data_IF_348742671232
#
_entry.id   IF_348742671232
#
_cell.length_a   1.000
_cell.length_b   1.000
_cell.length_c   1.000
_cell.angle_alpha   90.00
_cell.angle_beta   90.00
_cell.angle_gamma   90.00
#
_symmetry.space_group_name_H-M   'P 1'
#
loop_
_entity.id
_entity.type
_entity.pdbx_description
1 polymer ?
#
# COMPACT_ATOMS: atom_id res chain seq x y z
N UNK A 1 13.08 -25.21 2.12
CA UNK A 1 11.96 -25.14 2.11
C UNK A 1 12.12 -23.73 2.26
N UNK A 2 11.66 -22.50 0.74
CA UNK A 2 12.01 -20.83 0.84
C UNK A 2 10.40 -20.69 1.31
N UNK A 3 10.52 -20.07 2.51
CA UNK A 3 9.78 -19.65 2.96
C UNK A 3 9.38 -17.85 2.56
N UNK A 4 8.49 -17.82 2.12
CA UNK A 4 8.33 -15.83 1.81
C UNK A 4 8.80 -15.00 2.66
N UNK A 5 8.90 -13.78 2.23
CA UNK A 5 9.28 -13.28 3.35
C UNK A 5 7.93 -12.48 4.14
N UNK A 6 7.99 -11.97 5.14
CA UNK A 6 6.70 -11.69 6.40
C UNK A 6 7.24 -10.30 6.00
N UNK A 7 5.91 -9.68 5.78
CA UNK A 7 5.44 -8.46 6.29
C UNK A 7 4.71 -8.20 7.11
N UNK A 8 5.08 -7.34 7.89
CA UNK A 8 4.73 -6.73 9.04
C UNK A 8 4.31 -5.77 9.13
N UNK A 9 2.88 -5.13 8.74
CA UNK A 9 2.78 -3.21 8.90
C UNK A 9 1.45 -2.84 9.71
N UNK A 10 1.48 -1.38 9.69
CA UNK A 10 0.08 -0.66 10.58
C UNK A 10 -0.35 0.23 9.61
N UNK A 11 -1.71 0.02 9.76
CA UNK A 11 -2.17 0.87 8.79
C UNK A 11 -3.77 1.75 10.02
N UNK A 12 -3.69 3.17 9.28
CA UNK A 12 -4.21 4.34 9.53
C UNK A 12 -5.04 5.10 8.59
N UNK A 13 -6.11 5.26 8.88
CA UNK A 13 -6.81 6.18 8.12
C UNK A 13 -6.90 7.86 8.83
N UNK A 14 -6.35 8.52 7.98
CA UNK A 14 -6.03 10.05 8.33
C UNK A 14 -7.23 10.68 8.23
N UNK A 15 -7.88 11.69 9.23
CA UNK A 15 -8.67 12.57 9.15
C UNK A 15 -8.67 13.87 8.50
N UNK A 16 -7.61 14.57 7.73
CA UNK A 16 -7.25 15.11 6.77
C UNK A 16 -5.71 14.83 6.21
N UNK A 17 -4.81 15.50 5.45
CA UNK A 17 -3.90 15.67 4.80
C UNK A 17 -2.91 16.06 6.12
N UNK A 18 -2.13 15.76 5.87
CA UNK A 18 -0.98 15.72 7.02
C UNK A 18 0.32 16.72 6.32
N UNK A 19 0.48 17.67 7.68
CA UNK A 19 1.72 18.78 7.39
C UNK A 19 3.39 18.09 7.37
N UNK A 20 3.55 17.38 5.56
CA UNK A 20 4.28 16.54 5.74
C UNK A 20 6.00 17.06 5.51
N UNK A 21 7.05 16.74 5.71
CA UNK A 21 8.07 17.72 5.64
C UNK A 21 8.66 17.64 4.40
N UNK A 22 9.20 18.75 4.15
CA UNK A 22 9.41 19.71 3.68
C UNK A 22 10.33 18.71 1.70
N UNK A 23 11.34 18.13 2.65
CA UNK A 23 11.75 16.91 2.01
C UNK A 23 11.86 15.32 2.32
N UNK A 24 11.40 14.87 1.44
CA UNK A 24 11.02 13.53 1.34
C UNK A 24 10.83 12.76 -0.02
N UNK A 25 10.89 11.42 -0.15
CA UNK A 25 10.65 10.88 -1.17
C UNK A 25 9.10 10.66 -1.93
N UNK A 26 8.54 11.17 -2.90
CA UNK A 26 7.17 11.24 -3.72
C UNK A 26 7.36 10.12 -4.56
N UNK A 27 6.21 9.08 -4.53
CA UNK A 27 6.17 7.85 -5.38
C UNK A 27 4.92 8.18 -5.90
N UNK A 28 4.92 8.19 -7.56
CA UNK A 28 3.32 7.85 -8.35
C UNK A 28 3.32 6.69 -8.58
N UNK A 29 2.03 6.08 -7.85
CA UNK A 29 1.99 4.75 -8.34
C UNK A 29 0.58 4.60 -8.83
N UNK A 30 0.97 3.45 -10.25
CA UNK A 30 -0.52 2.81 -10.81
C UNK A 30 -0.67 1.78 -10.56
N UNK A 31 -1.37 0.84 -9.73
CA UNK A 31 -1.79 0.03 -9.12
C UNK A 31 -2.92 -0.78 -10.07
N UNK A 32 -2.59 -1.82 -10.14
CA UNK A 32 -4.45 -2.91 -10.60
C UNK A 32 -3.59 -4.14 -9.91
N UNK A 33 -5.31 -4.90 -10.02
CA UNK A 33 -4.77 -6.42 -9.47
C UNK A 33 -5.42 -7.59 -10.33
N UNK A 34 -4.96 -8.41 -10.49
CA UNK A 34 -5.00 -9.88 -11.41
C UNK A 34 -6.58 -10.35 -11.17
N UNK A 35 -6.70 -11.09 -12.01
CA UNK A 35 -8.36 -11.86 -12.50
C UNK A 35 -8.14 -13.25 -10.83
N UNK A 36 -7.20 -13.46 -10.69
CA UNK A 36 -7.03 -14.56 -9.77
C UNK A 36 -7.23 -14.12 -8.10
N UNK A 37 -6.78 -12.72 -8.11
CA UNK A 37 -7.51 -12.15 -6.84
C UNK A 37 -8.37 -12.37 -6.18
N UNK A 38 -8.87 -12.20 -4.75
CA UNK A 38 -9.91 -13.11 -3.62
C UNK A 38 -10.09 -12.24 -2.53
N UNK A 39 -11.65 -11.58 -2.22
CA UNK A 39 -11.77 -11.23 -1.23
C UNK A 39 -12.69 -12.43 -0.38
N UNK A 40 -13.18 -13.51 -0.78
CA UNK A 40 -13.96 -14.11 0.41
C UNK A 40 -13.06 -15.52 0.58
N UNK A 41 -11.50 -15.50 0.27
CA UNK A 41 -10.77 -16.23 0.77
C UNK A 41 -10.42 -16.67 2.28
N UNK A 42 -10.66 -17.38 3.01
CA UNK A 42 -9.52 -17.47 4.38
C UNK A 42 -8.06 -17.58 3.78
N UNK A 43 -7.28 -18.06 2.95
CA UNK A 43 -6.31 -17.92 2.84
C UNK A 43 -6.30 -16.84 1.32
N UNK A 44 -6.51 -16.14 1.73
CA UNK A 44 -6.23 -14.61 1.06
C UNK A 44 -5.43 -14.67 0.23
N UNK A 45 -5.15 -14.07 -1.24
CA UNK A 45 -3.97 -14.32 -2.25
C UNK A 45 -4.17 -12.73 -2.69
N UNK A 46 -3.73 -11.74 -2.56
CA UNK A 46 -3.35 -10.25 -3.89
C UNK A 46 -2.33 -10.60 -4.88
N UNK A 47 -2.73 -10.66 -5.94
CA UNK A 47 -1.86 -10.38 -7.44
C UNK A 47 -1.85 -9.35 -7.58
N UNK A 48 -1.23 -8.23 -7.68
CA UNK A 48 -0.86 -6.52 -8.40
C UNK A 48 0.17 -6.67 -8.58
N UNK A 49 -0.07 -5.58 -10.17
CA UNK A 49 1.20 -4.71 -10.41
C UNK A 49 0.89 -3.45 -10.52
N UNK A 50 2.29 -3.07 -10.18
CA UNK A 50 2.19 -1.27 -9.65
C UNK A 50 3.28 -0.77 -11.31
N UNK A 51 2.92 0.09 -11.50
CA UNK A 51 3.86 0.98 -12.20
C UNK A 51 4.53 1.89 -11.32
N UNK A 52 5.28 2.52 -10.86
CA UNK A 52 5.95 3.54 -9.72
C UNK A 52 6.58 4.47 -10.58
N UNK A 53 6.45 5.19 -10.43
CA UNK A 53 7.19 7.03 -11.46
C UNK A 53 7.61 7.50 -10.39
N UNK A 54 9.28 7.83 -9.89
CA UNK A 54 9.67 8.48 -9.30
C UNK A 54 10.10 10.09 -9.10
N UNK A 55 10.40 10.68 -8.65
CA UNK A 55 10.46 11.86 -8.63
C UNK A 55 11.38 12.63 -10.01
N UNK A 56 12.35 11.73 -10.11
CA UNK A 56 13.62 11.67 -10.96
C UNK A 56 13.08 11.39 -12.37
N UNK A 57 12.03 10.86 -12.66
CA UNK A 57 11.20 10.37 -13.83
C UNK A 57 11.81 9.16 -14.14
N UNK A 58 12.47 8.16 -13.16
CA UNK A 58 12.57 6.68 -13.49
C UNK A 58 11.30 5.88 -12.85
N UNK A 59 10.73 5.20 -14.12
CA UNK A 59 9.87 4.00 -13.67
C UNK A 59 10.53 2.72 -13.26
N UNK A 60 9.66 2.11 -12.27
CA UNK A 60 10.16 0.74 -12.41
C UNK A 60 8.39 -0.05 -11.83
N UNK A 61 8.24 -1.05 -12.76
CA UNK A 61 7.25 -1.86 -12.61
C UNK A 61 7.71 -3.49 -12.00
N UNK A 62 6.29 -3.54 -10.62
CA UNK A 62 6.55 -4.31 -9.76
C UNK A 62 5.61 -5.56 -9.92
N UNK A 63 5.51 -6.80 -9.51
CA UNK A 63 4.64 -7.63 -9.55
C UNK A 63 4.70 -8.07 -8.08
N UNK A 64 3.75 -7.85 -7.30
CA UNK A 64 3.87 -8.71 -5.86
C UNK A 64 2.15 -9.55 -5.30
N UNK A 65 2.47 -10.34 -5.06
CA UNK A 65 1.54 -11.33 -4.21
C UNK A 65 1.62 -11.75 -2.84
N UNK A 66 0.53 -11.02 -2.41
CA UNK A 66 0.75 -11.26 -0.36
C UNK A 66 -0.59 -12.14 -0.07
N UNK A 67 -0.34 -12.95 0.66
CA UNK A 67 -0.73 -13.78 1.45
C UNK A 67 -1.30 -13.31 2.84
N UNK A 68 -2.39 -14.14 3.43
CA UNK A 68 -3.07 -14.04 4.87
C UNK A 68 -3.60 -12.60 5.14
N UNK A 69 -3.84 -12.15 6.12
CA UNK A 69 -4.62 -11.18 6.86
C UNK A 69 -4.06 -10.68 7.90
N UNK A 70 -4.73 -9.49 8.33
CA UNK A 70 -4.22 -8.54 9.57
C UNK A 70 -2.66 -8.09 9.38
N UNK A 71 -2.12 -7.86 10.62
CA UNK A 71 -0.74 -7.27 11.12
C UNK A 71 0.65 -8.11 10.56
N UNK A 72 0.35 -9.04 10.54
CA UNK A 72 1.50 -9.86 9.61
C UNK A 72 1.34 -10.98 8.43
N UNK A 73 1.71 -10.52 7.29
CA UNK A 73 1.52 -11.04 6.36
C UNK A 73 2.96 -11.74 5.35
N UNK A 74 2.92 -13.03 4.23
CA UNK A 74 3.51 -13.30 3.48
C UNK A 74 3.42 -12.34 2.32
N UNK A 75 4.48 -11.81 1.81
CA UNK A 75 4.59 -11.23 0.41
C UNK A 75 5.54 -11.70 -0.22
N UNK A 76 5.67 -11.62 -2.10
CA UNK A 76 6.74 -12.23 -2.81
C UNK A 76 6.70 -10.61 -3.76
N UNK A 77 7.87 -9.99 -3.85
CA UNK A 77 7.71 -9.18 -4.95
C UNK A 77 8.84 -9.57 -6.15
N UNK A 78 8.78 -9.14 -7.19
CA UNK A 78 9.18 -9.34 -8.53
C UNK A 78 9.25 -8.11 -9.27
N UNK A 79 10.44 -7.61 -9.80
CA UNK A 79 10.50 -6.97 -10.40
C UNK A 79 10.17 -7.13 -12.04
N UNK A 80 8.97 -6.79 -13.08
CA UNK A 80 8.55 -6.98 -13.91
C UNK A 80 9.21 -5.73 -15.21
N UNK A 81 9.48 -6.29 -16.19
CA UNK A 81 9.45 -4.69 -17.41
C UNK A 81 8.30 -4.11 -17.75
N UNK A 82 8.67 -2.77 -18.52
CA UNK A 82 7.51 -2.24 -18.55
C UNK A 82 6.53 -2.51 -20.02
N UNK A 83 7.04 -3.38 -20.73
CA UNK A 83 6.33 -4.29 -21.29
C UNK A 83 5.41 -5.77 -21.28
N UNK A 84 5.84 -5.90 -20.22
CA UNK A 84 4.95 -6.90 -19.14
C UNK A 84 3.93 -6.51 -18.64
N UNK A 85 4.29 -5.19 -17.82
CA UNK A 85 3.14 -4.61 -16.88
C UNK A 85 2.47 -4.42 -17.97
N UNK A 86 2.34 -3.56 -19.52
CA UNK A 86 1.27 -3.17 -20.54
C UNK A 86 0.65 -4.19 -20.75
N UNK A 87 1.37 -5.24 -21.06
CA UNK A 87 0.61 -6.12 -21.63
C UNK A 87 -0.52 -6.87 -20.68
N UNK A 88 0.03 -7.22 -18.94
CA UNK A 88 -1.24 -7.16 -17.91
C UNK A 88 -2.33 -6.58 -17.57
N UNK A 89 -2.07 -4.91 -18.12
CA UNK A 89 -2.58 -3.85 -17.39
C UNK A 89 -4.17 -3.87 -17.91
N UNK A 90 -4.58 -4.34 -18.93
CA UNK A 90 -5.92 -4.63 -19.61
C UNK A 90 -6.73 -5.24 -18.53
N UNK A 91 -5.94 -6.61 -18.31
CA UNK A 91 -6.61 -7.90 -17.22
C UNK A 91 -7.34 -7.04 -16.00
N UNK A 92 -6.26 -5.87 -15.30
CA UNK A 92 -7.12 -4.99 -14.15
C UNK A 92 -8.40 -4.36 -13.82
N UNK A 93 -8.86 -4.35 -15.04
CA UNK A 93 -9.88 -3.23 -15.73
C UNK A 93 -10.80 -3.70 -14.29
N UNK A 94 -11.42 -2.34 -13.79
CA UNK A 94 -12.26 -2.47 -12.65
C UNK A 94 -11.94 -2.89 -11.60
N UNK A 95 -10.37 -3.04 -11.16
CA UNK A 95 -9.42 -3.49 -10.05
C UNK A 95 -8.33 -2.59 -10.27
N UNK A 96 -8.68 -0.80 -9.93
CA UNK A 96 -7.35 -0.19 -10.09
C UNK A 96 -7.60 0.52 -9.14
N UNK A 97 -6.26 1.23 -8.61
CA UNK A 97 -6.33 2.54 -7.79
C UNK A 97 -5.11 3.72 -8.60
N UNK A 98 -4.76 4.48 -8.22
CA UNK A 98 -3.93 5.76 -8.02
C UNK A 98 -3.71 6.60 -7.00
N UNK A 99 -2.55 6.73 -6.74
CA UNK A 99 -1.72 7.51 -5.32
C UNK A 99 -0.52 7.82 -5.78
N UNK A 100 -0.51 8.85 -4.71
CA UNK A 100 1.27 9.46 -4.77
C UNK A 100 1.41 8.89 -2.96
N UNK A 101 2.44 8.03 -3.00
CA UNK A 101 3.19 7.69 -1.60
C UNK A 101 3.95 9.01 -1.40
N UNK A 102 3.95 9.01 -0.05
CA UNK A 102 4.69 10.01 0.29
C UNK A 102 5.46 9.10 1.31
N UNK A 103 7.23 9.02 1.30
CA UNK A 103 8.10 7.85 2.41
C UNK A 103 8.36 9.09 2.95
N UNK A 104 8.40 9.08 3.98
CA UNK A 104 9.36 10.18 5.16
C UNK A 104 9.96 9.00 6.39
N UNK A 105 11.06 9.22 6.09
CA UNK A 105 11.90 7.95 7.68
C UNK A 105 11.80 9.35 8.75
N UNK A 106 11.71 8.35 10.17
CA UNK A 106 11.57 8.72 11.34
C UNK A 106 11.27 8.20 12.09
N UNK A 107 11.92 7.76 13.04
CA UNK A 107 12.68 6.91 14.21
C UNK A 107 13.23 5.24 13.82
N UNK A 108 13.59 5.72 12.70
CA UNK A 108 14.89 4.36 12.12
C UNK A 108 13.24 3.40 11.34
N UNK A 109 12.53 4.09 10.91
CA UNK A 109 11.55 3.17 10.12
C UNK A 109 11.22 4.26 9.38
N UNK A 110 10.31 3.77 8.07
CA UNK A 110 9.82 4.74 6.95
C UNK A 110 7.89 4.81 6.94
N UNK A 111 7.58 5.83 7.13
CA UNK A 111 6.70 5.88 7.37
C UNK A 111 5.84 5.87 6.08
N UNK A 112 5.01 5.90 5.02
CA UNK A 112 4.01 5.74 3.98
C UNK A 112 2.75 6.46 3.99
N UNK A 113 3.01 7.23 3.77
CA UNK A 113 1.29 8.02 3.70
C UNK A 113 0.79 8.33 2.40
N UNK A 114 -0.31 7.81 1.89
CA UNK A 114 -0.67 7.34 0.61
C UNK A 114 -1.82 8.63 0.75
N UNK A 115 -1.69 9.21 -0.33
CA UNK A 115 -3.06 10.39 -1.39
C UNK A 115 -3.26 9.63 -2.16
N UNK A 116 -4.86 9.36 -1.89
CA UNK A 116 -5.31 8.24 -3.35
C UNK A 116 -5.79 9.61 -3.75
N UNK A 117 -5.72 9.20 -5.34
CA UNK A 117 -6.24 10.00 -6.35
C UNK A 117 -7.48 9.79 -7.00
N UNK A 118 -7.76 8.33 -6.76
CA UNK A 118 -9.39 7.90 -7.06
C UNK A 118 -10.66 8.66 -6.18
N UNK A 119 -9.81 8.93 -4.65
CA UNK A 119 -11.38 9.34 -3.97
C UNK A 119 -10.77 10.32 -2.69
N UNK A 120 -11.05 11.04 -2.18
CA UNK A 120 -10.41 12.27 -0.99
C UNK A 120 -10.16 11.41 -0.02
N UNK A 121 -9.28 10.74 0.00
CA UNK A 121 -8.83 9.50 1.05
C UNK A 121 -7.20 9.79 1.31
N UNK A 122 -6.87 9.62 2.60
CA UNK A 122 -5.38 10.09 2.70
C UNK A 122 -5.27 8.49 3.81
N UNK A 123 -4.12 7.74 3.71
CA UNK A 123 -3.76 6.72 4.77
C UNK A 123 -2.43 6.75 5.11
N UNK A 124 -1.61 6.06 6.47
CA UNK A 124 -0.39 6.08 6.46
C UNK A 124 -0.42 4.70 6.80
N UNK A 125 1.12 4.25 6.66
CA UNK A 125 1.40 2.90 7.05
C UNK A 125 2.61 3.27 7.85
N UNK A 126 3.48 1.84 8.13
CA UNK A 126 4.18 2.00 8.50
C UNK A 126 4.43 0.09 9.14
N UNK A 127 5.74 -0.47 8.20
CA UNK A 127 6.39 -1.71 7.85
C UNK A 127 7.22 -1.73 9.79
N UNK A 128 6.81 -2.48 10.34
CA UNK A 128 7.79 -2.98 11.51
C UNK A 128 8.57 -4.15 11.59
N UNK A 129 9.68 -4.11 11.94
CA UNK A 129 11.08 -5.35 12.42
C UNK A 129 10.43 -6.33 12.88
N UNK A 130 9.71 -6.05 13.86
CA UNK A 130 8.44 -7.20 14.28
C UNK A 130 7.38 -6.73 14.88
N UNK A 131 6.44 -7.92 15.42
CA UNK A 131 4.76 -7.56 15.74
C UNK A 131 4.91 -7.00 16.60
N UNK A 132 5.95 -6.85 17.67
CA UNK A 132 5.97 -6.38 19.21
C UNK A 132 6.41 -4.77 18.67
N UNK A 133 6.89 -4.37 17.66
CA UNK A 133 7.58 -2.98 18.08
C UNK A 133 6.90 -2.17 17.47
N UNK A 134 6.56 -0.99 18.77
CA UNK A 134 5.61 0.13 19.14
C UNK A 134 6.35 1.21 18.05
N UNK A 135 5.91 1.60 17.04
CA UNK A 135 7.04 2.68 16.39
C UNK A 135 6.24 3.69 17.29
N UNK A 136 7.46 5.09 16.98
CA UNK A 136 7.67 6.41 17.54
C UNK A 136 6.46 7.14 16.30
N UNK A 137 5.07 8.03 16.72
CA UNK A 137 5.08 8.62 15.62
C UNK A 137 5.23 10.31 15.38
N UNK A 138 5.20 10.59 14.34
CA UNK A 138 6.08 11.77 13.59
C UNK A 138 5.01 12.31 14.09
N UNK A 139 5.60 14.17 14.79
CA UNK A 139 5.02 15.33 15.06
C UNK A 139 3.72 15.60 14.41
N UNK A 140 3.88 15.91 12.68
CA UNK A 140 3.64 15.84 11.84
C UNK A 140 2.23 15.07 11.31
N UNK A 141 2.15 13.87 11.64
CA UNK A 141 1.30 12.97 11.67
C UNK A 141 0.15 13.33 12.88
N UNK A 142 0.69 12.81 13.95
CA UNK A 142 -0.57 12.93 15.42
C UNK A 142 -1.66 13.95 15.15
N UNK A 143 -1.63 14.66 14.42
CA UNK A 143 -2.70 15.84 14.78
C UNK A 143 -3.81 14.99 13.57
N UNK A 144 -3.59 14.60 12.45
CA UNK A 144 -4.57 14.19 11.54
C UNK A 144 -4.64 12.08 11.90
N UNK A 145 -3.53 11.59 12.93
CA UNK A 145 -3.94 10.02 12.67
C UNK A 145 -5.67 9.84 13.34
N UNK A 146 -5.86 9.21 12.23
CA UNK A 146 -7.85 8.71 12.16
C UNK A 146 -7.14 7.19 13.19
N UNK A 147 -8.39 6.40 13.00
CA UNK A 147 -8.84 5.21 13.49
C UNK A 147 -7.37 4.24 12.52
N UNK A 148 -7.24 3.20 13.51
CA UNK A 148 -6.23 2.22 13.09
C UNK A 148 -6.74 1.08 12.27
N UNK A 149 -6.40 0.59 10.93
CA UNK A 149 -7.20 -0.26 10.50
C UNK A 149 -6.56 -1.36 9.81
N UNK A 150 -5.27 -1.73 10.63
CA UNK A 150 -4.42 -2.93 10.31
C UNK A 150 -5.54 -4.46 10.36
N UNK A 151 -6.40 -4.80 11.47
CA UNK A 151 -7.14 -5.78 11.12
C UNK A 151 -8.36 -5.64 10.21
N UNK A 152 -8.62 -4.54 9.32
CA UNK A 152 -9.76 -4.65 8.97
C UNK A 152 -9.44 -4.73 7.42
N UNK A 153 -10.08 -5.56 6.42
CA UNK A 153 -9.47 -6.05 5.39
C UNK A 153 -10.57 -5.02 3.78
N UNK A 154 -11.45 -4.36 4.72
CA UNK A 154 -12.37 -3.51 3.73
C UNK A 154 -11.12 -2.08 3.45
N UNK A 155 -10.38 -1.84 3.76
CA UNK A 155 -9.27 -0.67 3.96
C UNK A 155 -8.01 -1.14 3.18
N UNK A 156 -8.08 -2.35 2.82
CA UNK A 156 -6.65 -3.52 2.00
C UNK A 156 -7.21 -2.17 0.59
N UNK A 157 -6.00 -2.45 -0.15
CA UNK A 157 -5.70 -1.63 -1.72
C UNK A 157 -6.41 -2.41 -1.96
N UNK A 158 -6.49 -3.46 -2.23
CA UNK A 158 -7.43 -4.67 -2.97
C UNK A 158 -8.67 -4.88 -3.05
N UNK A 159 -9.44 -4.30 -1.76
CA UNK A 159 -11.04 -4.05 -1.30
C UNK A 159 -11.12 -2.28 -1.88
N UNK A 160 -10.21 -1.90 -1.77
CA UNK A 160 -10.43 -0.12 -2.32
C UNK A 160 -10.45 -0.25 -3.35
N UNK A 161 -9.78 -1.28 -4.71
CA UNK A 161 -9.50 -1.01 -6.03
C UNK A 161 -10.89 -1.28 -6.24
N UNK A 162 -11.40 -2.55 -5.91
CA UNK A 162 -12.49 -2.95 -6.34
C UNK A 162 -13.93 -2.55 -5.87
N UNK A 163 -13.75 -1.85 -4.42
CA UNK A 163 -15.33 -1.37 -3.97
C UNK A 163 -15.22 0.31 -3.30
N UNK A 164 -14.05 0.68 -4.04
CA UNK A 164 -13.55 1.51 -2.87
C UNK A 164 -13.56 1.69 -1.65
N UNK A 165 -13.46 2.99 -0.95
CA UNK A 165 -13.79 3.47 0.70
C UNK A 165 -14.78 2.89 1.15
N UNK A 166 -14.60 2.03 2.30
CA UNK A 166 -16.16 1.94 3.22
C UNK A 166 -16.64 2.96 3.40
N UNK A 167 -18.04 3.39 3.89
CA UNK A 167 -18.62 4.19 3.97
C UNK A 167 -18.89 3.91 5.33
N UNK A 168 -19.05 5.21 6.20
CA UNK A 168 -18.99 5.26 7.73
C UNK A 168 -18.06 4.77 8.54
#
# INVERSE_FOLDING_TARGET
VSHAPLEIERVWVLTAPPELPAVHAVWRIEQGYLPESRLDQTDFAEGRIRRITHQDGRVACVHTVKRGAGLVRHEEERTIDLATFERLWPSTAGRRLRKLRHRVDHGGLVWEVDQFLDWPLWMAEVELPHADHAPELPAWLKPVLGREVTHDPRWRNFALAVQGPPQG
#
